data_IF_444444136386
#
_entry.id   IF_444444136386
#
_cell.length_a   1.000
_cell.length_b   1.000
_cell.length_c   1.000
_cell.angle_alpha   90.00
_cell.angle_beta   90.00
_cell.angle_gamma   90.00
#
_symmetry.space_group_name_H-M   'P 1'
#
loop_
_entity.id
_entity.type
_entity.pdbx_description
1 polymer ?
#
# COMPACT_ATOMS: atom_id res chain seq x y z
N UNK A 1 -25.86 33.73 -2.78
CA UNK A 1 -25.09 32.77 -3.70
C UNK A 1 -23.71 32.91 -2.89
N UNK A 2 -22.87 32.42 -2.50
CA UNK A 2 -21.31 33.07 -2.09
C UNK A 2 -20.59 31.97 -3.04
N UNK A 3 -20.03 32.81 -3.77
CA UNK A 3 -18.71 32.11 -4.36
C UNK A 3 -17.99 31.15 -4.02
N UNK A 4 -18.09 29.92 -4.28
CA UNK A 4 -17.33 28.90 -3.80
C UNK A 4 -15.53 29.24 -3.64
N UNK A 5 -15.12 30.28 -5.24
CA UNK A 5 -13.90 30.43 -5.33
C UNK A 5 -12.99 31.02 -4.07
N UNK A 6 -13.70 31.62 -3.26
CA UNK A 6 -13.61 32.97 -2.22
C UNK A 6 -12.96 31.96 -1.14
N UNK A 7 -13.12 30.13 -1.17
CA UNK A 7 -12.47 29.49 0.15
C UNK A 7 -11.47 28.71 -0.36
N UNK A 8 -10.80 28.99 -1.23
CA UNK A 8 -9.57 28.33 -1.34
C UNK A 8 -8.29 28.91 -1.13
N UNK A 9 -7.37 28.95 -0.81
CA UNK A 9 -5.93 29.39 -0.17
C UNK A 9 -5.45 29.40 -1.68
N UNK A 10 -5.01 31.04 -1.85
CA UNK A 10 -3.70 30.79 -3.16
C UNK A 10 -2.98 29.90 -3.22
N UNK A 11 -2.70 29.52 -2.24
CA UNK A 11 -1.43 28.87 -1.72
C UNK A 11 -1.28 27.08 -2.55
N UNK A 12 -2.57 26.63 -3.04
CA UNK A 12 -3.11 25.00 -3.04
C UNK A 12 -2.24 25.31 -4.57
N UNK A 13 -1.19 23.94 -5.24
CA UNK A 13 -0.57 23.78 -6.30
C UNK A 13 -1.25 22.96 -6.95
N UNK A 14 -2.29 23.20 -7.76
CA UNK A 14 -3.43 22.24 -8.54
C UNK A 14 -2.44 21.98 -9.54
N UNK A 15 -1.20 21.64 -10.17
CA UNK A 15 -0.54 21.19 -11.45
C UNK A 15 -0.56 19.59 -10.85
N UNK A 16 -0.71 19.17 -9.47
CA UNK A 16 -0.30 17.90 -9.41
C UNK A 16 -2.19 16.68 -9.24
N UNK A 17 -2.88 17.74 -9.74
CA UNK A 17 -4.49 16.90 -9.68
C UNK A 17 -4.48 17.74 -11.55
N UNK A 18 -3.40 17.49 -12.40
CA UNK A 18 -3.94 17.19 -14.10
C UNK A 18 -3.70 15.36 -13.75
N UNK A 19 -4.75 14.81 -15.36
CA UNK A 19 -4.64 13.29 -15.16
C UNK A 19 -3.81 13.36 -16.28
N UNK A 20 -3.67 12.11 -16.53
CA UNK A 20 -2.24 11.36 -17.22
C UNK A 20 -1.83 12.47 -18.78
N UNK A 21 -2.98 13.25 -19.21
CA UNK A 21 -2.92 13.91 -20.51
C UNK A 21 -2.73 15.47 -20.00
N UNK A 22 -2.08 15.60 -18.92
CA UNK A 22 -2.05 16.99 -18.23
C UNK A 22 -3.36 18.25 -18.51
N UNK A 23 -4.62 17.66 -18.22
CA UNK A 23 -5.83 18.31 -18.50
C UNK A 23 -5.79 18.93 -16.86
N UNK A 24 -6.58 19.58 -16.24
CA UNK A 24 -6.89 20.13 -15.21
C UNK A 24 -8.65 19.15 -15.01
N UNK A 25 -8.37 18.39 -13.77
CA UNK A 25 -9.05 17.17 -13.91
C UNK A 25 -10.65 17.62 -13.18
N UNK A 26 -11.45 18.97 -13.99
CA UNK A 26 -12.53 20.01 -14.23
C UNK A 26 -12.94 20.27 -15.31
N UNK A 27 -13.80 19.94 -15.80
CA UNK A 27 -15.07 20.31 -16.80
C UNK A 27 -16.08 19.30 -17.27
N UNK A 28 -17.23 19.08 -16.88
CA UNK A 28 -18.09 18.35 -17.70
C UNK A 28 -18.38 19.44 -18.91
N UNK A 29 -18.19 19.23 -20.31
CA UNK A 29 -18.89 20.30 -21.33
C UNK A 29 -20.02 19.52 -21.59
N UNK A 30 -21.12 20.09 -21.03
CA UNK A 30 -22.12 19.87 -21.84
C UNK A 30 -21.79 20.46 -23.32
N UNK A 31 -22.29 19.17 -24.26
CA UNK A 31 -22.93 19.75 -25.37
C UNK A 31 -22.18 19.90 -26.36
N UNK A 32 -22.04 19.10 -27.56
CA UNK A 32 -21.86 18.92 -28.98
C UNK A 32 -22.33 18.19 -29.43
N UNK A 33 -22.59 17.69 -30.50
CA UNK A 33 -23.10 16.47 -31.17
C UNK A 33 -21.93 16.19 -32.41
N UNK A 34 -22.19 15.31 -33.02
CA UNK A 34 -21.46 14.64 -34.07
C UNK A 34 -20.10 14.33 -34.62
N UNK A 35 -19.69 12.86 -34.14
CA UNK A 35 -19.46 12.23 -35.53
C UNK A 35 -19.10 10.82 -35.06
N UNK A 36 -19.67 9.76 -35.37
CA UNK A 36 -19.20 8.36 -35.86
C UNK A 36 -18.49 8.21 -36.78
N UNK A 37 -17.01 7.51 -36.45
CA UNK A 37 -16.09 6.61 -37.62
C UNK A 37 -16.46 5.23 -36.89
N UNK A 38 -16.93 4.26 -38.08
CA UNK A 38 -16.05 2.81 -38.06
C UNK A 38 -15.11 2.53 -38.88
N UNK A 39 -14.17 1.95 -37.90
CA UNK A 39 -13.24 0.68 -38.76
C UNK A 39 -13.37 -0.25 -37.61
N UNK A 40 -14.13 -1.15 -38.62
CA UNK A 40 -13.81 -2.58 -38.53
C UNK A 40 -11.85 -2.96 -38.86
N UNK A 41 -12.13 -4.63 -38.37
CA UNK A 41 -10.95 -4.98 -38.85
C UNK A 41 -10.29 -5.34 -39.72
N UNK A 42 -9.02 -5.76 -40.52
CA UNK A 42 -8.51 -6.64 -41.60
C UNK A 42 -7.89 -7.92 -40.76
N UNK A 43 -8.41 -9.17 -40.86
CA UNK A 43 -8.13 -9.98 -40.91
C UNK A 43 -6.87 -10.57 -42.36
N UNK A 44 -5.84 -11.17 -42.05
CA UNK A 44 -5.34 -12.81 -41.88
C UNK A 44 -4.97 -12.87 -43.86
N UNK A 45 -3.67 -13.29 -43.87
CA UNK A 45 -3.42 -14.15 -44.81
C UNK A 45 -1.82 -14.83 -44.29
N UNK A 46 -1.99 -16.07 -43.84
CA UNK A 46 -1.55 -16.98 -43.91
C UNK A 46 0.11 -17.24 -44.83
N UNK A 47 1.01 -17.61 -44.64
CA UNK A 47 1.63 -18.67 -45.07
C UNK A 47 2.35 -20.18 -44.52
N UNK A 48 2.42 -21.28 -44.83
CA UNK A 48 2.65 -22.40 -44.55
C UNK A 48 3.91 -22.75 -45.73
N UNK A 49 4.90 -23.21 -44.68
CA UNK A 49 5.88 -24.44 -45.63
C UNK A 49 6.05 -25.21 -44.43
N UNK A 50 5.48 -26.52 -45.11
CA UNK A 50 6.14 -27.86 -44.35
C UNK A 50 7.34 -28.37 -44.81
N UNK A 51 8.27 -29.01 -43.75
CA UNK A 51 9.01 -29.76 -43.74
C UNK A 51 9.54 -31.20 -42.97
N UNK A 52 8.43 -32.29 -42.72
CA UNK A 52 9.46 -33.06 -42.40
C UNK A 52 10.11 -33.66 -42.89
N UNK A 53 11.59 -34.99 -42.42
CA UNK A 53 11.02 -35.81 -41.55
C UNK A 53 12.70 -36.47 -41.24
N UNK A 54 13.36 -36.68 -40.16
CA UNK A 54 13.89 -37.88 -39.83
C UNK A 54 14.27 -38.31 -38.74
N UNK A 55 14.46 -39.37 -37.87
CA UNK A 55 14.14 -40.41 -36.76
C UNK A 55 15.47 -41.19 -36.43
N UNK A 56 16.99 -40.63 -35.60
CA UNK A 56 17.32 -42.04 -35.29
C UNK A 56 18.03 -41.10 -33.93
N UNK A 57 17.93 -41.97 -32.24
CA UNK A 57 17.99 -43.29 -32.11
C UNK A 57 19.48 -43.48 -31.90
N UNK A 58 19.20 -43.20 -30.24
CA UNK A 58 20.55 -44.00 -29.26
C UNK A 58 20.21 -43.32 -27.87
N UNK A 59 20.29 -44.71 -27.01
CA UNK A 59 19.90 -45.20 -25.85
C UNK A 59 20.48 -43.99 -24.44
N UNK A 60 19.88 -43.59 -23.04
CA UNK A 60 20.11 -44.51 -21.61
C UNK A 60 21.69 -44.52 -21.30
N UNK A 61 21.81 -44.34 -19.79
CA UNK A 61 21.38 -44.22 -19.03
C UNK A 61 20.85 -43.18 -17.97
N UNK A 62 19.88 -43.68 -17.37
CA UNK A 62 18.64 -43.46 -16.10
C UNK A 62 19.54 -43.24 -14.84
N UNK A 63 19.49 -42.38 -14.18
CA UNK A 63 20.22 -42.93 -12.38
C UNK A 63 19.06 -42.52 -12.21
N UNK A 64 18.61 -43.85 -11.08
CA UNK A 64 17.66 -43.88 -9.72
C UNK A 64 18.33 -42.73 -8.79
N UNK A 65 17.23 -42.11 -7.97
CA UNK A 65 17.87 -41.81 -6.59
C UNK A 65 16.87 -41.86 -6.11
N UNK A 66 16.28 -43.06 -5.27
CA UNK A 66 15.38 -43.10 -4.58
C UNK A 66 15.54 -42.04 -3.31
N UNK A 67 14.36 -42.08 -1.99
CA UNK A 67 13.90 -40.88 -1.57
C UNK A 67 14.75 -40.81 -0.18
N UNK A 68 15.43 -40.23 0.61
CA UNK A 68 15.22 -40.65 1.74
C UNK A 68 14.88 -39.40 2.66
N UNK A 69 13.86 -40.19 3.86
CA UNK A 69 13.47 -39.22 4.32
C UNK A 69 14.46 -39.06 6.02
N UNK A 70 14.41 -38.35 5.68
CA UNK A 70 14.75 -37.48 7.47
C UNK A 70 14.09 -36.26 7.88
N UNK A 71 14.03 -36.36 9.07
CA UNK A 71 12.99 -34.99 9.66
C UNK A 71 13.83 -33.41 9.56
N UNK A 72 12.87 -32.70 9.23
CA UNK A 72 12.61 -31.24 9.17
C UNK A 72 13.34 -30.78 10.20
N UNK A 73 14.25 -30.66 11.00
CA UNK A 73 14.53 -29.88 12.43
C UNK A 73 14.46 -28.58 12.36
N UNK A 74 13.22 -27.50 12.80
CA UNK A 74 13.26 -26.64 12.80
C UNK A 74 14.40 -25.88 13.35
N UNK A 75 15.38 -25.12 12.43
CA UNK A 75 16.44 -24.07 13.10
C UNK A 75 16.07 -23.10 13.73
N UNK A 76 16.65 -22.69 14.59
CA UNK A 76 16.18 -21.91 15.57
C UNK A 76 16.43 -20.42 14.64
N UNK A 77 15.66 -19.38 15.02
CA UNK A 77 15.62 -18.07 15.28
C UNK A 77 15.96 -17.41 13.91
N UNK A 78 15.26 -17.27 12.99
CA UNK A 78 15.78 -15.72 12.31
C UNK A 78 14.86 -14.32 13.09
N UNK A 79 14.72 -14.19 14.08
CA UNK A 79 14.41 -12.68 13.88
C UNK A 79 15.56 -12.14 13.53
N UNK A 80 15.03 -10.88 12.38
CA UNK A 80 16.13 -9.97 12.26
C UNK A 80 15.87 -9.37 13.37
N UNK A 81 16.72 -9.61 14.47
CA UNK A 81 17.22 -8.70 15.67
C UNK A 81 18.29 -7.92 14.97
N UNK A 82 18.10 -6.41 14.93
CA UNK A 82 19.08 -5.51 14.23
C UNK A 82 20.57 -5.96 14.46
N UNK A 83 20.74 -6.31 13.04
CA UNK A 83 21.99 -6.37 13.13
C UNK A 83 22.47 -6.11 11.62
N UNK A 84 22.31 -5.11 10.99
CA UNK A 84 22.76 -4.09 10.26
C UNK A 84 22.76 -3.33 10.52
N UNK A 85 24.00 -2.65 11.15
CA UNK A 85 24.70 -0.58 10.91
C UNK A 85 26.27 -1.38 11.53
N UNK A 86 27.28 -1.75 11.29
CA UNK A 86 28.25 -1.05 12.06
C UNK A 86 28.57 0.46 12.31
N UNK A 87 27.47 1.37 13.01
CA UNK A 87 27.90 2.38 13.36
C UNK A 87 27.54 2.81 15.14
N UNK A 88 28.87 2.91 15.50
CA UNK A 88 29.20 2.67 16.81
C UNK A 88 28.30 3.99 17.68
N UNK A 89 26.92 3.92 17.94
CA UNK A 89 26.26 4.10 19.33
C UNK A 89 26.98 3.61 20.65
N UNK A 90 26.82 4.21 21.59
CA UNK A 90 27.13 3.49 23.18
C UNK A 90 26.48 2.45 22.77
N UNK A 91 26.61 1.53 23.59
CA UNK A 91 25.53 0.52 23.88
C UNK A 91 24.54 0.62 24.80
N UNK A 92 23.37 -0.02 24.05
CA UNK A 92 21.98 0.16 24.43
C UNK A 92 21.81 0.05 26.55
N UNK A 93 21.26 0.79 27.45
CA UNK A 93 20.96 -0.18 28.63
C UNK A 93 19.45 -0.60 28.69
N UNK A 94 19.88 -2.16 28.55
CA UNK A 94 18.97 -2.54 28.74
C UNK A 94 17.67 -2.45 29.61
N UNK A 95 18.03 -2.40 30.62
CA UNK A 95 17.36 -1.81 31.99
C UNK A 95 16.44 -0.39 31.81
N UNK A 96 16.35 -0.11 30.40
CA UNK A 96 15.58 1.27 30.56
C UNK A 96 14.79 1.48 28.99
N UNK A 97 14.84 0.05 28.68
CA UNK A 97 13.84 -0.37 27.60
C UNK A 97 12.53 -0.01 27.62
N UNK A 98 11.02 0.90 27.37
CA UNK A 98 10.00 1.22 27.23
C UNK A 98 9.57 -0.95 27.14
N UNK A 99 8.66 -1.51 28.16
CA UNK A 99 7.93 -2.80 27.89
C UNK A 99 7.44 -2.97 26.52
N UNK A 100 6.57 -1.58 25.99
CA UNK A 100 6.70 -2.14 24.78
C UNK A 100 7.66 -2.14 23.32
N UNK A 101 8.48 -2.16 23.62
CA UNK A 101 10.04 -2.39 22.44
C UNK A 101 10.53 -3.38 22.95
N UNK A 102 10.07 -4.47 24.37
CA UNK A 102 10.71 -5.72 24.84
C UNK A 102 10.66 -6.65 23.88
N UNK A 103 9.66 -6.52 22.79
CA UNK A 103 9.34 -8.09 22.06
C UNK A 103 9.91 -7.73 20.75
N UNK A 104 10.15 -6.31 20.68
CA UNK A 104 11.69 -6.57 19.53
C UNK A 104 12.48 -6.25 19.31
N UNK A 105 13.20 -6.77 21.09
CA UNK A 105 14.24 -7.85 21.52
C UNK A 105 14.03 -8.83 21.78
N UNK A 106 12.67 -9.31 21.00
CA UNK A 106 12.49 -10.96 21.33
C UNK A 106 12.20 -11.49 22.37
N UNK A 107 11.55 -10.84 23.46
CA UNK A 107 11.01 -11.68 24.10
C UNK A 107 8.78 -11.52 24.38
N UNK A 108 8.61 -12.54 24.72
CA UNK A 108 7.48 -13.35 24.06
C UNK A 108 6.13 -12.31 24.96
N UNK A 109 5.38 -11.36 23.95
CA UNK A 109 4.34 -10.85 24.76
C UNK A 109 3.18 -11.66 24.75
N UNK A 110 2.25 -11.45 25.84
CA UNK A 110 1.07 -11.58 26.26
C UNK A 110 0.35 -10.35 25.19
N UNK A 111 0.35 -9.55 24.76
CA UNK A 111 -0.99 -9.09 23.99
C UNK A 111 -0.24 -8.16 22.57
N UNK A 112 -1.46 -8.42 21.66
CA UNK A 112 -1.59 -8.66 20.24
C UNK A 112 -0.83 -7.49 19.94
N UNK A 113 -1.09 -6.39 20.44
CA UNK A 113 -0.86 -4.64 20.28
C UNK A 113 0.98 -4.69 20.21
N UNK A 114 1.74 -5.18 20.80
CA UNK A 114 3.35 -5.36 21.01
C UNK A 114 3.55 -6.61 20.08
N UNK A 115 3.38 -7.07 19.77
CA UNK A 115 3.63 -8.60 18.77
C UNK A 115 4.07 -7.67 17.50
N UNK A 116 5.30 -7.24 17.25
CA UNK A 116 5.45 -6.69 15.80
C UNK A 116 6.08 -7.48 14.62
N UNK A 117 5.34 -7.09 13.58
CA UNK A 117 5.34 -7.44 12.18
C UNK A 117 6.71 -7.81 12.18
N UNK A 118 6.97 -9.06 10.94
CA UNK A 118 8.31 -10.09 10.86
C UNK A 118 8.31 -9.32 9.52
N UNK A 119 9.61 -8.75 9.39
CA UNK A 119 9.79 -7.94 8.49
C UNK A 119 11.23 -8.49 7.41
N UNK A 120 11.42 -9.15 6.21
CA UNK A 120 13.02 -9.48 5.75
C UNK A 120 13.30 -8.19 5.35
N UNK A 121 14.52 -8.02 5.02
CA UNK A 121 15.65 -6.71 4.48
C UNK A 121 14.78 -6.37 3.32
N UNK A 122 14.76 -4.75 2.75
CA UNK A 122 14.44 -4.40 1.65
C UNK A 122 14.19 -5.17 0.48
N UNK A 123 13.13 -5.51 -0.28
CA UNK A 123 12.97 -5.98 -1.70
C UNK A 123 12.49 -4.81 -2.52
N UNK A 124 12.41 -3.91 -2.28
CA UNK A 124 12.18 -2.29 -3.40
C UNK A 124 12.36 -1.33 -2.23
N UNK A 125 12.16 0.17 -3.04
CA UNK A 125 12.33 1.16 -2.80
C UNK A 125 11.29 1.73 -1.45
N UNK A 126 9.85 1.28 -1.31
CA UNK A 126 8.82 1.18 -0.28
C UNK A 126 9.44 0.78 0.71
N UNK A 127 9.93 -0.57 1.06
CA UNK A 127 10.36 -1.08 2.00
C UNK A 127 11.84 -0.61 2.59
N UNK A 128 12.48 -0.12 1.69
CA UNK A 128 13.99 0.82 2.06
C UNK A 128 13.51 2.29 2.89
N UNK A 129 12.18 2.75 2.23
CA UNK A 129 11.90 3.97 3.05
C UNK A 129 11.39 3.39 4.31
N UNK A 130 10.01 2.72 4.53
CA UNK A 130 9.41 2.56 5.27
C UNK A 130 10.19 1.95 6.46
N UNK A 131 11.44 0.77 6.36
CA UNK A 131 12.03 0.45 7.01
C UNK A 131 12.94 1.16 7.84
N UNK A 132 13.98 1.92 7.11
CA UNK A 132 14.83 2.77 7.50
C UNK A 132 14.55 3.52 8.48
N UNK A 133 13.02 4.28 7.81
CA UNK A 133 12.23 5.76 8.79
C UNK A 133 12.06 4.59 10.59
N UNK A 134 11.50 3.62 10.29
CA UNK A 134 10.59 2.91 11.34
C UNK A 134 11.96 2.44 12.45
N UNK A 135 12.94 2.61 11.85
CA UNK A 135 14.51 1.80 12.57
C UNK A 135 15.22 3.22 13.25
N UNK A 136 15.04 4.22 12.65
CA UNK A 136 15.23 5.87 13.10
C UNK A 136 14.67 6.13 14.40
N UNK A 137 13.47 5.95 14.03
CA UNK A 137 12.48 6.70 14.95
C UNK A 137 12.31 5.62 16.45
N UNK A 138 12.45 3.91 15.59
CA UNK A 138 12.66 3.26 17.40
C UNK A 138 13.88 3.60 17.98
N UNK A 139 14.76 4.07 17.32
CA UNK A 139 16.16 4.17 18.13
C UNK A 139 16.19 5.44 18.73
N UNK A 140 15.15 6.81 18.09
CA UNK A 140 14.63 7.72 18.88
C UNK A 140 13.79 7.59 20.43
N UNK A 141 12.75 6.18 20.17
CA UNK A 141 12.44 6.01 21.37
C UNK A 141 13.37 5.33 22.70
N UNK A 142 14.20 4.25 22.04
CA UNK A 142 15.11 4.25 23.12
C UNK A 142 16.20 5.18 23.57
N UNK A 143 16.21 6.29 23.64
CA UNK A 143 16.81 7.66 23.45
C UNK A 143 15.88 8.42 24.76
N UNK A 144 14.33 7.84 25.22
CA UNK A 144 13.39 8.66 25.78
C UNK A 144 12.70 9.67 25.03
N UNK A 145 12.91 9.59 23.76
CA UNK A 145 11.87 10.55 23.18
C UNK A 145 10.58 10.40 23.32
N UNK A 146 9.88 11.32 23.61
CA UNK A 146 8.20 11.47 23.81
C UNK A 146 7.43 10.62 22.97
N UNK A 147 6.09 9.79 22.92
CA UNK A 147 5.22 9.83 21.97
C UNK A 147 4.52 10.16 20.85
N UNK A 148 4.48 11.57 21.03
CA UNK A 148 4.24 12.32 20.13
C UNK A 148 4.92 13.34 19.30
N UNK A 149 6.76 12.95 19.76
CA UNK A 149 7.12 13.27 19.14
C UNK A 149 8.36 12.34 17.91
N UNK A 150 7.39 11.05 18.18
CA UNK A 150 7.96 9.80 17.51
C UNK A 150 7.02 9.14 16.57
N UNK A 151 5.58 9.26 17.32
CA UNK A 151 4.23 8.89 15.97
C UNK A 151 3.61 9.87 15.43
N UNK A 152 3.65 11.52 16.13
CA UNK A 152 3.25 12.57 15.63
C UNK A 152 1.36 12.17 15.91
N UNK A 153 0.95 13.11 15.59
CA UNK A 153 -0.75 13.01 15.90
C UNK A 153 -1.30 12.01 15.20
N UNK A 154 -2.67 12.16 15.37
CA UNK A 154 -3.68 10.96 15.21
C UNK A 154 -3.78 10.56 13.80
N UNK A 155 -4.41 11.73 12.75
CA UNK A 155 -4.60 12.12 11.41
C UNK A 155 -3.51 12.29 10.90
N UNK A 156 -2.92 11.69 9.67
CA UNK A 156 -1.38 12.54 8.47
C UNK A 156 -2.12 13.67 8.18
N UNK A 157 -0.78 14.72 8.27
CA UNK A 157 -1.46 15.84 6.95
C UNK A 157 -1.38 15.29 5.61
N UNK A 158 -2.36 16.14 5.13
CA UNK A 158 -2.81 16.33 3.96
C UNK A 158 -2.44 17.39 3.25
N UNK A 159 -2.06 18.77 3.49
CA UNK A 159 -1.27 19.61 3.32
C UNK A 159 -0.40 18.73 2.30
N UNK A 160 0.73 18.64 2.79
CA UNK A 160 1.98 17.69 2.52
C UNK A 160 1.84 17.55 1.50
N UNK A 161 0.88 16.37 1.15
CA UNK A 161 0.72 16.01 -0.13
C UNK A 161 0.25 16.30 -1.56
N UNK A 162 -1.03 17.44 -0.99
CA UNK A 162 -1.41 18.45 -2.17
C UNK A 162 -0.20 19.26 -2.44
N UNK A 163 0.38 20.20 -1.97
CA UNK A 163 1.32 20.74 -1.94
C UNK A 163 2.97 20.47 -1.28
N UNK A 164 3.72 20.18 -1.88
CA UNK A 164 5.02 19.39 -1.45
C UNK A 164 6.41 20.55 -1.54
N UNK A 165 5.74 21.25 -1.97
CA UNK A 165 6.57 22.47 -1.90
C UNK A 165 6.56 24.00 -0.83
N UNK A 166 5.55 23.70 -0.02
CA UNK A 166 5.10 24.65 0.78
C UNK A 166 5.45 24.05 2.17
N UNK A 167 6.68 24.71 3.07
CA UNK A 167 7.11 24.48 4.26
C UNK A 167 5.83 23.86 5.15
N UNK A 168 4.87 23.34 5.12
CA UNK A 168 4.20 22.93 6.34
C UNK A 168 4.95 22.28 7.53
N UNK A 169 4.66 22.67 8.88
CA UNK A 169 5.11 22.01 9.67
C UNK A 169 4.48 20.78 10.07
N UNK A 170 5.11 19.76 8.89
CA UNK A 170 4.25 18.96 9.15
C UNK A 170 5.30 17.80 9.86
N UNK A 171 4.37 16.45 10.40
CA UNK A 171 5.36 15.55 11.38
C UNK A 171 6.06 14.75 10.38
N UNK A 172 7.58 13.94 11.02
CA UNK A 172 8.12 13.10 10.03
C UNK A 172 7.39 12.12 9.23
N UNK A 173 6.63 11.36 10.41
CA UNK A 173 5.59 10.39 9.76
C UNK A 173 4.94 10.71 8.49
N UNK A 174 4.13 11.79 9.07
CA UNK A 174 3.15 12.59 7.53
C UNK A 174 4.06 13.18 6.02
N UNK A 175 5.31 13.74 6.64
CA UNK A 175 6.80 13.67 5.43
C UNK A 175 7.36 12.26 4.69
N UNK A 176 7.63 11.23 5.44
CA UNK A 176 8.07 10.53 4.92
C UNK A 176 7.34 9.78 3.97
N UNK A 177 6.18 9.61 4.24
CA UNK A 177 4.72 9.06 4.02
C UNK A 177 4.27 9.79 2.31
N UNK A 178 3.96 11.02 2.37
CA UNK A 178 3.93 11.76 1.49
C UNK A 178 4.88 11.97 0.42
N UNK A 179 6.29 12.35 0.58
CA UNK A 179 7.37 12.13 -0.34
C UNK A 179 7.34 10.62 -1.28
N UNK A 180 6.86 9.51 -0.37
CA UNK A 180 6.75 8.04 -0.89
C UNK A 180 5.83 8.26 -1.76
N UNK A 181 4.79 8.66 -1.48
CA UNK A 181 3.33 8.52 -2.59
C UNK A 181 3.39 9.41 -3.40
N UNK A 182 4.28 10.93 -3.33
CA UNK A 182 4.29 11.52 -4.89
C UNK A 182 5.67 11.11 -5.60
N UNK A 183 6.09 9.72 -5.03
CA UNK A 183 6.98 9.63 -6.48
C UNK A 183 6.25 7.74 -6.86
N UNK A 184 5.61 7.85 -6.48
CA UNK A 184 4.15 6.60 -6.85
C UNK A 184 3.63 6.78 -8.30
N UNK A 185 4.56 6.33 -9.65
CA UNK A 185 3.34 7.12 -10.66
C UNK A 185 2.08 6.11 -10.84
N UNK A 186 2.10 5.25 -10.36
CA UNK A 186 1.07 4.37 -10.84
C UNK A 186 -0.51 4.95 -9.71
N UNK A 187 0.21 5.52 -8.86
CA UNK A 187 -0.99 6.02 -8.14
C UNK A 187 -1.62 7.91 -8.56
N UNK A 188 -2.77 7.66 -9.12
CA UNK A 188 -2.71 9.23 -9.91
C UNK A 188 -3.62 9.73 -9.14
N UNK A 189 -4.75 9.68 -9.05
CA UNK A 189 -6.04 10.05 -8.06
C UNK A 189 -6.08 10.55 -6.87
N UNK A 190 -6.56 11.37 -6.37
CA UNK A 190 -6.57 12.11 -4.72
C UNK A 190 -7.05 11.11 -3.98
N UNK A 191 -8.33 10.73 -4.09
CA UNK A 191 -8.94 9.86 -3.12
C UNK A 191 -8.05 8.40 -2.75
N UNK A 192 -7.69 7.99 -3.96
CA UNK A 192 -6.64 6.64 -4.09
C UNK A 192 -5.02 7.53 -2.96
N UNK A 193 -4.40 8.22 -3.39
CA UNK A 193 -3.55 8.94 -2.21
C UNK A 193 -3.87 9.27 -0.92
N UNK A 194 -4.58 9.91 -0.74
CA UNK A 194 -5.04 9.99 0.70
C UNK A 194 -5.07 8.73 1.32
N UNK A 195 -6.11 8.18 0.45
CA UNK A 195 -6.61 6.37 1.35
C UNK A 195 -5.29 5.95 1.93
N UNK A 196 -4.15 6.09 0.89
CA UNK A 196 -3.16 4.90 0.98
C UNK A 196 -2.03 5.58 2.20
N UNK A 197 -2.33 7.37 1.93
CA UNK A 197 -1.72 7.95 3.21
C UNK A 197 -1.91 7.49 4.67
N UNK A 198 -3.15 7.03 4.46
CA UNK A 198 -3.95 7.34 5.60
C UNK A 198 -3.78 5.76 6.34
N UNK A 199 -3.59 4.91 5.54
CA UNK A 199 -3.39 3.52 5.90
C UNK A 199 -2.35 3.11 6.35
N UNK A 200 -1.49 3.92 5.51
CA UNK A 200 0.56 3.64 5.82
C UNK A 200 0.56 4.39 6.78
N UNK A 201 -0.04 5.60 7.39
CA UNK A 201 0.32 6.27 8.68
C UNK A 201 -0.48 5.39 9.87
N UNK A 202 -1.55 4.93 9.72
CA UNK A 202 -1.65 3.64 10.79
C UNK A 202 -0.90 2.68 11.00
N UNK A 203 -0.61 2.11 10.10
CA UNK A 203 0.29 1.02 10.46
C UNK A 203 1.07 1.39 10.65
N UNK A 204 2.14 2.37 10.25
CA UNK A 204 3.54 2.51 10.63
C UNK A 204 3.68 3.64 11.95
N UNK A 205 3.16 4.11 12.48
CA UNK A 205 2.64 4.97 13.60
C UNK A 205 2.64 3.60 14.73
N UNK A 206 1.57 2.57 14.42
CA UNK A 206 1.91 1.63 15.07
C UNK A 206 2.72 0.53 15.46
N UNK A 207 3.65 0.39 14.07
CA UNK A 207 4.92 -0.17 14.37
C UNK A 207 6.09 0.21 14.86
N UNK A 208 6.15 1.85 14.47
CA UNK A 208 7.22 2.72 15.48
C UNK A 208 6.39 2.78 17.18
N UNK A 209 5.48 2.71 17.73
CA UNK A 209 5.38 2.27 18.89
C UNK A 209 3.76 1.57 19.03
N UNK A 210 4.29 0.24 19.47
CA UNK A 210 3.13 -0.46 19.69
C UNK A 210 2.57 -0.52 20.83
N UNK A 211 1.11 0.08 20.83
CA UNK A 211 0.26 0.85 21.74
C UNK A 211 -0.88 0.24 21.67
N UNK A 212 -1.96 -0.16 22.94
CA UNK A 212 -3.57 -0.71 22.48
C UNK A 212 -4.14 0.54 21.62
N UNK A 213 -3.90 1.60 22.63
CA UNK A 213 -4.78 2.91 21.42
C UNK A 213 -4.67 3.21 20.21
N UNK A 214 -3.29 2.77 19.91
CA UNK A 214 -3.61 2.73 18.19
C UNK A 214 -3.95 1.81 17.50
N UNK A 215 -3.42 0.29 17.88
CA UNK A 215 -3.32 -0.80 17.57
C UNK A 215 -5.30 -0.55 17.75
N UNK A 216 -5.83 -0.19 18.40
CA UNK A 216 -7.81 -0.37 18.30
C UNK A 216 -8.16 0.87 17.23
N UNK A 217 -7.00 1.68 16.78
CA UNK A 217 -7.52 2.63 15.99
C UNK A 217 -8.29 2.16 14.51
N UNK A 218 -7.60 0.94 14.40
CA UNK A 218 -7.21 0.63 13.28
C UNK A 218 -8.86 -0.14 12.65
N UNK A 219 -9.31 0.03 11.37
CA UNK A 219 -10.30 -0.25 10.48
C UNK A 219 -9.87 -2.08 10.87
N UNK A 220 -10.74 -2.64 11.46
CA UNK A 220 -10.68 -3.89 11.17
C UNK A 220 -9.94 -5.10 10.24
N UNK A 221 -9.87 -4.61 9.14
CA UNK A 221 -9.52 -5.29 7.81
C UNK A 221 -7.73 -4.97 8.03
N UNK A 222 -7.28 -3.46 8.30
CA UNK A 222 -6.05 -3.21 8.39
C UNK A 222 -4.78 -3.89 9.20
N UNK A 223 -5.84 -4.36 10.27
CA UNK A 223 -4.96 -4.78 11.69
C UNK A 223 -4.12 -6.11 11.08
N UNK A 224 -3.02 -6.32 11.59
CA UNK A 224 -2.07 -7.25 11.51
C UNK A 224 -2.87 -8.52 11.59
N UNK A 225 -2.34 -9.90 10.68
CA UNK A 225 -3.12 -11.36 10.84
C UNK A 225 -1.81 -12.00 11.28
N UNK A 226 -2.05 -13.34 11.64
CA UNK A 226 -0.93 -14.30 12.26
C UNK A 226 0.19 -14.18 11.20
N UNK A 227 -0.12 -14.38 9.94
CA UNK A 227 0.61 -14.63 8.46
C UNK A 227 1.98 -13.57 9.00
N UNK A 228 1.41 -12.11 9.38
CA UNK A 228 2.26 -11.14 9.55
C UNK A 228 3.50 -11.21 10.41
N UNK A 229 3.01 -11.88 11.35
CA UNK A 229 3.20 -12.15 12.84
C UNK A 229 4.84 -13.54 13.23
N UNK A 230 3.90 -14.30 12.08
CA UNK A 230 4.65 -15.46 12.44
C UNK A 230 5.52 -15.30 11.12
N UNK A 231 5.53 -15.11 9.72
CA UNK A 231 6.24 -15.17 8.62
C UNK A 231 6.95 -14.20 8.23
N UNK A 232 8.27 -14.17 7.88
CA UNK A 232 9.07 -12.79 7.46
C UNK A 232 8.42 -12.63 5.82
N UNK A 233 8.22 -11.33 5.66
CA UNK A 233 8.02 -10.99 4.16
C UNK A 233 8.34 -9.30 4.20
N UNK A 234 8.09 -9.13 2.90
CA UNK A 234 8.31 -7.50 2.68
C UNK A 234 7.11 -6.61 3.11
N UNK A 235 7.72 -5.48 3.41
CA UNK A 235 6.69 -5.17 4.26
C UNK A 235 5.41 -3.91 3.41
N UNK A 236 6.12 -4.13 2.22
CA UNK A 236 4.96 -3.13 1.30
C UNK A 236 3.73 -4.33 1.23
N UNK A 237 4.31 -5.49 1.78
CA UNK A 237 2.70 -6.04 1.45
C UNK A 237 1.65 -5.91 2.37
N UNK A 238 1.95 -5.67 3.88
CA UNK A 238 1.12 -5.28 4.83
C UNK A 238 0.38 -4.11 4.35
N UNK A 239 0.58 -3.15 3.20
CA UNK A 239 -0.32 -2.17 2.68
C UNK A 239 -1.37 -2.65 2.03
N UNK A 240 -1.15 -3.66 1.34
CA UNK A 240 -2.00 -4.36 0.90
C UNK A 240 -3.81 -4.34 1.70
N UNK A 241 -5.06 -3.92 0.89
CA UNK A 241 -5.85 -3.89 1.96
C UNK A 241 -6.84 -5.11 2.29
N UNK A 242 -6.60 -5.65 1.41
CA UNK A 242 -7.33 -6.93 1.51
C UNK A 242 -6.70 -8.45 2.71
N UNK A 243 -7.41 -8.77 3.93
CA UNK A 243 -6.61 -9.61 4.74
C UNK A 243 -6.30 -10.76 4.33
N UNK A 244 -7.07 -11.87 3.65
CA UNK A 244 -7.28 -12.74 2.72
C UNK A 244 -5.84 -12.56 1.62
N UNK A 245 -6.14 -11.70 1.05
CA UNK A 245 -5.06 -11.82 -0.15
C UNK A 245 -4.03 -11.37 0.46
N UNK A 246 -3.69 -10.43 1.70
CA UNK A 246 -2.43 -10.48 2.47
C UNK A 246 -1.60 -11.89 2.88
N UNK A 247 -2.57 -12.65 3.31
CA UNK A 247 -1.97 -13.88 3.57
C UNK A 247 -1.80 -14.65 2.47
N UNK A 248 -2.32 -14.58 1.66
CA UNK A 248 -1.89 -15.21 0.09
C UNK A 248 -0.57 -15.15 0.01
N UNK A 249 0.11 -13.53 -0.24
CA UNK A 249 1.23 -12.88 -0.69
C UNK A 249 2.08 -13.37 0.01
N UNK A 250 1.73 -13.33 1.34
CA UNK A 250 3.16 -13.90 2.38
C UNK A 250 3.26 -15.15 2.54
N UNK A 251 2.44 -16.22 2.43
CA UNK A 251 2.40 -17.22 1.90
C UNK A 251 3.54 -18.28 0.19
N UNK A 252 3.09 -17.19 -0.24
CA UNK A 252 3.38 -17.54 -1.61
C UNK A 252 4.38 -15.89 -2.11
N UNK A 253 5.37 -15.73 -1.46
CA UNK A 253 6.30 -14.48 -2.01
C UNK A 253 7.26 -14.40 -3.12
N UNK A 254 7.74 -15.72 -3.37
CA UNK A 254 8.42 -15.92 -4.43
C UNK A 254 7.42 -16.03 -5.59
N UNK A 255 6.62 -15.80 -5.93
CA UNK A 255 5.35 -15.50 -6.96
C UNK A 255 5.04 -14.16 -7.44
N UNK A 256 4.78 -13.62 -5.83
CA UNK A 256 3.80 -12.11 -5.66
C UNK A 256 5.35 -11.04 -5.11
N UNK A 257 6.31 -11.32 -4.92
CA UNK A 257 7.04 -10.08 -4.12
C UNK A 257 7.98 -9.79 -5.84
N UNK A 258 7.32 -9.37 -6.96
CA UNK A 258 7.76 -9.02 -8.41
C UNK A 258 7.11 -7.50 -8.02
N UNK A 259 8.18 -6.62 -9.45
CA UNK A 259 8.19 -5.62 -9.19
C UNK A 259 6.61 -5.63 -10.12
N UNK A 260 6.46 -6.37 -10.99
CA UNK A 260 5.10 -6.32 -11.99
C UNK A 260 3.66 -6.45 -10.77
N UNK A 261 3.99 -7.30 -9.89
CA UNK A 261 2.94 -7.36 -8.84
C UNK A 261 2.51 -5.90 -8.39
N UNK A 262 3.35 -5.69 -7.55
CA UNK A 262 3.27 -4.23 -6.98
C UNK A 262 2.95 -3.08 -7.76
N UNK A 263 3.23 -2.85 -9.33
CA UNK A 263 2.78 -1.83 -10.30
C UNK A 263 1.93 -2.01 -10.66
N UNK A 264 1.30 -3.07 -10.93
CA UNK A 264 -0.07 -3.51 -11.19
C UNK A 264 -1.05 -3.05 -10.43
N UNK A 265 -1.10 -4.02 -9.13
CA UNK A 265 -1.39 -4.01 -7.78
C UNK A 265 -1.85 -2.32 -7.28
N UNK A 266 -0.81 -1.47 -7.60
CA UNK A 266 -1.10 0.15 -7.02
C UNK A 266 -1.92 0.72 -8.46
N UNK A 267 -1.11 0.34 -9.45
CA UNK A 267 -2.27 1.26 -10.64
C UNK A 267 -3.71 0.56 -11.02
N UNK A 268 -3.71 -0.52 -10.39
CA UNK A 268 -5.56 -0.77 -10.43
C UNK A 268 -6.28 -0.59 -8.85
N UNK A 269 -5.84 -0.12 -8.32
CA UNK A 269 -6.16 -0.03 -6.91
C UNK A 269 -7.24 1.46 -6.99
N UNK A 270 -8.88 1.11 -6.77
CA UNK A 270 -9.16 2.06 -6.41
C UNK A 270 -10.21 2.20 -4.95
N UNK A 271 -10.39 3.47 -4.28
CA UNK A 271 -11.43 3.57 -3.34
C UNK A 271 -12.99 3.83 -3.38
N UNK A 272 -13.29 3.68 -4.75
CA UNK A 272 -14.56 3.57 -5.57
C UNK A 272 -15.36 4.92 -4.96
N UNK A 273 -14.48 6.25 -4.69
CA UNK A 273 -15.34 7.47 -3.82
C UNK A 273 -16.43 7.59 -4.98
N UNK A 274 -17.76 7.69 -4.69
CA UNK A 274 -18.59 8.09 -5.28
C UNK A 274 -18.97 9.60 -6.02
N UNK A 275 -18.01 10.34 -5.17
CA UNK A 275 -18.23 12.05 -4.91
C UNK A 275 -16.90 12.58 -5.62
N UNK A 276 -17.01 14.18 -5.40
CA UNK A 276 -15.90 14.77 -6.70
C UNK A 276 -15.01 14.31 -5.55
N UNK A 277 -13.24 13.87 -6.35
CA UNK A 277 -12.32 13.85 -5.93
C UNK A 277 -11.94 14.74 -4.96
N UNK A 278 -12.44 16.04 -4.70
CA UNK A 278 -12.27 17.03 -3.54
C UNK A 278 -13.14 17.32 -2.48
N UNK A 279 -14.97 16.29 -2.76
CA UNK A 279 -15.02 15.96 -1.37
C UNK A 279 -14.77 15.26 -0.55
N UNK A 280 -13.28 14.69 -1.02
CA UNK A 280 -12.54 13.80 -0.02
C UNK A 280 -11.93 14.91 0.91
N UNK A 281 -11.87 16.46 0.71
CA UNK A 281 -11.48 17.14 1.48
C UNK A 281 -12.20 18.16 2.42
N UNK A 282 -11.35 18.75 2.96
CA UNK A 282 -12.08 19.88 3.45
C UNK A 282 -11.02 21.12 4.10
N UNK A 283 -11.10 22.37 3.48
CA UNK A 283 -10.36 23.17 3.04
C UNK A 283 -10.44 24.02 4.33
N UNK A 284 -9.10 24.65 4.69
CA UNK A 284 -9.22 25.25 5.97
C UNK A 284 -8.40 26.25 5.92
N UNK A 285 -8.71 27.62 6.55
CA UNK A 285 -7.54 28.51 6.05
C UNK A 285 -6.40 28.28 6.47
N UNK A 286 -5.96 27.22 7.45
CA UNK A 286 -4.45 27.40 7.93
C UNK A 286 -4.40 25.73 7.72
N UNK A 287 -5.45 24.95 6.98
CA UNK A 287 -4.72 23.21 6.47
C UNK A 287 -5.64 23.01 5.88
N UNK A 288 -5.32 21.60 4.94
CA UNK A 288 -6.54 20.86 4.43
C UNK A 288 -6.17 19.54 5.25
N UNK A 289 -7.50 18.84 5.28
CA UNK A 289 -7.92 18.05 6.02
C UNK A 289 -8.57 16.98 5.24
N UNK A 290 -8.59 15.52 5.80
CA UNK A 290 -9.40 14.89 4.98
C UNK A 290 -10.76 14.43 5.68
N UNK A 291 -12.13 14.70 4.79
CA UNK A 291 -13.38 14.52 5.49
C UNK A 291 -13.24 13.72 5.95
N UNK A 292 -14.58 13.78 6.70
CA UNK A 292 -15.26 12.73 7.81
C UNK A 292 -15.81 11.53 6.90
N UNK A 293 -16.67 11.96 5.91
CA UNK A 293 -17.39 11.44 5.38
C UNK A 293 -16.15 9.94 4.48
N UNK A 294 -15.29 11.00 3.86
CA UNK A 294 -14.61 10.40 3.43
C UNK A 294 -13.70 9.20 4.01
N UNK A 295 -12.98 9.58 5.41
CA UNK A 295 -12.56 8.80 6.44
C UNK A 295 -13.31 7.31 6.62
N UNK A 296 -14.42 7.09 6.85
CA UNK A 296 -15.76 6.73 6.86
C UNK A 296 -15.87 5.56 5.83
N UNK A 297 -15.61 6.24 4.63
CA UNK A 297 -15.63 5.51 3.38
C UNK A 297 -14.55 4.54 3.22
N UNK A 298 -13.36 5.38 3.44
CA UNK A 298 -11.81 4.02 3.05
C UNK A 298 -11.79 3.36 4.17
N UNK A 299 -12.87 3.27 5.58
CA UNK A 299 -12.58 2.66 6.78
C UNK A 299 -13.66 1.32 6.37
N UNK A 300 -14.30 1.25 4.93
CA UNK A 300 -14.75 0.03 4.81
C UNK A 300 -14.30 -0.65 3.55
N UNK A 301 -14.27 -1.63 4.01
CA UNK A 301 -13.16 -2.80 2.85
C UNK A 301 -14.04 -2.92 1.68
N UNK A 302 -15.17 -2.50 1.32
CA UNK A 302 -16.10 -2.75 0.52
C UNK A 302 -16.12 -1.56 -0.47
N UNK A 303 -15.60 -0.58 -0.10
CA UNK A 303 -15.12 0.49 -0.74
C UNK A 303 -13.86 0.34 -1.26
N UNK A 304 -13.00 -0.57 -1.16
CA UNK A 304 -12.26 -1.18 -1.87
C UNK A 304 -12.03 -1.92 -3.03
N UNK A 305 -11.40 -1.77 -4.45
CA UNK A 305 -11.52 -2.72 -5.62
C UNK A 305 -10.30 -2.73 -5.89
N UNK A 306 -10.03 -3.78 -7.11
CA UNK A 306 -8.70 -3.54 -8.01
C UNK A 306 -9.34 -3.39 -9.65
N UNK A 307 -8.64 -2.90 -10.25
CA UNK A 307 -9.40 -2.80 -11.80
C UNK A 307 -9.06 -4.20 -12.50
N UNK A 308 -9.76 -4.04 -14.00
CA UNK A 308 -9.83 -5.25 -14.75
C UNK A 308 -8.59 -6.47 -15.16
N UNK A 309 -7.67 -5.49 -15.24
CA UNK A 309 -6.05 -5.75 -15.78
C UNK A 309 -5.62 -6.37 -14.63
N UNK A 310 -6.04 -6.28 -13.23
CA UNK A 310 -5.66 -6.84 -12.33
C UNK A 310 -5.85 -8.50 -12.00
N UNK A 311 -7.01 -8.18 -12.11
CA UNK A 311 -8.12 -9.42 -12.39
C UNK A 311 -8.00 -10.71 -13.63
N UNK A 312 -7.38 -10.00 -14.72
CA UNK A 312 -7.11 -10.69 -15.95
C UNK A 312 -5.49 -11.12 -15.74
N UNK A 313 -4.47 -10.84 -15.02
CA UNK A 313 -3.44 -10.69 -14.73
C UNK A 313 -3.50 -12.28 -13.94
N UNK A 314 -3.71 -11.89 -12.45
CA UNK A 314 -3.75 -12.70 -11.29
C UNK A 314 -5.44 -13.12 -10.97
N UNK A 315 -6.08 -14.08 -11.71
CA UNK A 315 -7.23 -14.38 -11.89
C UNK A 315 -7.46 -16.18 -10.44
N UNK A 316 -6.21 -16.38 -10.37
CA UNK A 316 -6.05 -16.54 -8.77
C UNK A 316 -6.56 -16.29 -7.84
N UNK A 317 -6.44 -15.00 -8.00
CA UNK A 317 -6.90 -14.02 -6.52
C UNK A 317 -7.84 -13.55 -6.76
N UNK A 318 -8.79 -13.78 -7.43
CA UNK A 318 -10.12 -13.13 -7.72
C UNK A 318 -10.80 -13.33 -6.65
N UNK A 319 -10.45 -14.23 -6.07
CA UNK A 319 -11.66 -14.61 -4.70
C UNK A 319 -11.56 -14.19 -3.16
N UNK A 320 -10.49 -13.44 -3.45
CA UNK A 320 -9.80 -12.75 -2.18
C UNK A 320 -9.36 -11.31 -1.68
N UNK A 321 -10.18 -10.45 -3.21
CA UNK A 321 -10.09 -9.03 -3.51
C UNK A 321 -11.25 -8.99 -3.92
N UNK A 322 -11.64 -7.53 -3.62
CA UNK A 322 -13.17 -6.92 -4.58
C UNK A 322 -12.45 -6.14 -6.01
N UNK A 323 -13.31 -6.59 -6.83
CA UNK A 323 -13.09 -5.87 -8.04
C UNK A 323 -13.99 -4.70 -8.41
N UNK A 324 -13.72 -4.13 -9.30
CA UNK A 324 -14.57 -2.65 -9.53
C UNK A 324 -14.20 -2.09 -10.49
N UNK A 325 -15.07 -1.85 -11.46
CA UNK A 325 -14.65 -0.58 -12.78
C UNK A 325 -14.58 0.63 -12.48
N UNK A 326 -13.03 1.15 -13.53
CA UNK A 326 -12.45 2.36 -13.21
C UNK A 326 -13.59 2.65 -14.68
N UNK A 327 -14.56 3.40 -14.23
CA UNK A 327 -15.09 4.55 -15.06
C UNK A 327 -16.21 5.16 -14.60
N UNK A 328 -16.58 6.41 -14.52
CA UNK A 328 -17.90 6.62 -14.14
C UNK A 328 -18.91 6.29 -15.07
N UNK A 329 -20.18 5.62 -14.50
CA UNK A 329 -21.43 5.37 -15.35
C UNK A 329 -22.38 5.08 -14.42
N UNK A 330 -23.37 5.80 -13.61
CA UNK A 330 -24.37 5.57 -13.11
C UNK A 330 -24.67 4.06 -12.63
N UNK A 331 -24.85 3.99 -10.85
CA UNK A 331 -25.34 3.53 -10.44
C UNK A 331 -26.92 4.22 -10.51
N UNK A 332 -27.75 3.57 -11.33
CA UNK A 332 -29.35 3.47 -11.50
C UNK A 332 -29.55 2.50 -10.34
N UNK A 333 -30.03 3.61 -10.20
CA UNK A 333 -31.02 2.58 -8.84
C UNK A 333 -31.95 1.92 -8.89
N UNK A 334 -31.87 1.11 -9.70
CA UNK A 334 -33.41 0.22 -9.97
C UNK A 334 -33.36 -0.87 -8.43
N UNK A 335 -35.14 0.05 -8.13
CA UNK A 335 -35.90 -1.05 -7.65
C UNK A 335 -36.04 -1.16 -6.32
N UNK A 336 -36.83 -0.65 -5.61
CA UNK A 336 -37.60 -1.05 -4.44
C UNK A 336 -39.17 -0.34 -4.58
N UNK A 337 -39.69 -0.24 -5.73
CA UNK A 337 -41.10 -1.42 -5.24
C UNK A 337 -42.44 0.02 -4.77
#
# INVERSE_FOLDING_TARGET
MMNLDALIPPSINFAFLLDANGQPAFYPAMGSQDQFDIIHPMEDQTNKSNGQLTRTGSNEPRVKVEPTDSPFVPSANTTVGMSILSRRGPPLDVGNVPARFLNVMGQPSSYAWEIPIRSVPPTCKVDETLLLFMQDRRRLALEGVRDMELVGPKNPSISSLLNPTQNYTSHPVSNVLTKLLCNLPALVTIPEKIALLWTMYLLLRWQISPTAPIYESFPSWLTPRVSQLVTPHPIWMDQVPWPKLRDRLIHNQDKYSTPEFRHLHTASLSVNWPFRPMDALIFRPEEVVMSPAFERHISRLESWSLGPRFAARYPELEPLCSFGGAAGAGQVLQGQA
#
